data_IF_597872927164
#
_entry.id   IF_597872927164
#
_cell.length_a   1.000
_cell.length_b   1.000
_cell.length_c   1.000
_cell.angle_alpha   90.00
_cell.angle_beta   90.00
_cell.angle_gamma   90.00
#
_symmetry.space_group_name_H-M   'P 1'
#
loop_
_entity.id
_entity.type
_entity.pdbx_description
1 polymer ?
#
# COMPACT_ATOMS: atom_id res chain seq x y z
N UNK A 1 -6.14 -31.43 5.20
CA UNK A 1 -6.96 -30.27 5.96
C UNK A 1 -6.70 -29.99 7.24
N UNK A 2 -6.58 -30.85 8.42
CA UNK A 2 -6.65 -30.51 9.85
C UNK A 2 -5.30 -29.58 10.09
N UNK A 3 -3.95 -30.11 8.73
CA UNK A 3 -2.78 -29.37 8.83
C UNK A 3 -2.25 -28.13 8.59
N UNK A 4 -3.54 -27.52 7.75
CA UNK A 4 -3.69 -26.29 7.10
C UNK A 4 -4.21 -25.37 8.46
N UNK A 5 -5.28 -25.91 8.49
CA UNK A 5 -5.88 -24.80 9.47
C UNK A 5 -4.98 -24.65 10.34
N UNK A 6 -3.90 -25.67 11.47
CA UNK A 6 -3.24 -25.20 12.40
C UNK A 6 -1.68 -24.36 12.02
N UNK A 7 -0.95 -25.00 10.60
CA UNK A 7 -0.62 -24.03 10.13
C UNK A 7 -0.78 -22.59 9.89
N UNK A 8 -2.19 -22.51 9.02
CA UNK A 8 -2.66 -21.18 9.22
C UNK A 8 -2.67 -20.61 10.30
N UNK A 9 -3.19 -20.81 11.34
CA UNK A 9 -3.22 -19.99 12.81
C UNK A 9 -1.80 -19.96 13.25
N UNK A 10 -1.01 -21.10 13.08
CA UNK A 10 0.39 -20.38 13.60
C UNK A 10 1.23 -19.15 13.10
N UNK A 11 0.84 -19.82 11.22
CA UNK A 11 1.72 -18.68 10.36
C UNK A 11 0.91 -17.15 10.52
N UNK A 12 -0.43 -16.93 11.13
CA UNK A 12 -0.64 -16.16 11.55
C UNK A 12 -0.51 -14.97 12.76
N UNK A 13 -0.55 -15.93 13.70
CA UNK A 13 0.67 -15.89 14.96
C UNK A 13 1.67 -14.80 14.60
N UNK A 14 2.73 -15.50 13.90
CA UNK A 14 3.80 -15.26 13.62
C UNK A 14 4.04 -14.12 12.59
N UNK A 15 2.84 -14.00 11.82
CA UNK A 15 3.04 -12.48 11.26
C UNK A 15 2.47 -11.36 12.00
N UNK A 16 1.74 -12.03 13.11
CA UNK A 16 1.42 -10.99 13.96
C UNK A 16 2.64 -10.55 14.99
N UNK A 17 3.45 -11.02 15.26
CA UNK A 17 4.53 -10.75 16.46
C UNK A 17 5.36 -9.71 15.95
N UNK A 18 5.56 -10.43 14.22
CA UNK A 18 6.38 -9.87 13.52
C UNK A 18 6.12 -8.38 12.78
N UNK A 19 5.17 -8.27 12.38
CA UNK A 19 4.28 -7.02 11.87
C UNK A 19 4.18 -5.93 13.21
N UNK A 20 3.77 -6.39 14.54
CA UNK A 20 4.02 -5.37 15.54
C UNK A 20 5.15 -5.55 16.60
N UNK A 21 6.53 -5.81 16.26
CA UNK A 21 7.69 -5.50 15.93
C UNK A 21 8.37 -4.64 15.20
N UNK A 22 7.69 -4.94 13.73
CA UNK A 22 7.78 -3.44 12.92
C UNK A 22 7.54 -2.70 13.29
N UNK A 23 5.81 -2.46 13.02
CA UNK A 23 5.50 -1.31 13.67
C UNK A 23 6.15 -0.16 14.82
N UNK A 24 6.47 -1.52 16.04
CA UNK A 24 7.67 -0.97 16.94
C UNK A 24 8.47 -0.50 16.54
N UNK A 25 9.65 -0.98 15.88
CA UNK A 25 10.69 -0.53 15.25
C UNK A 25 10.78 0.76 14.43
N UNK A 26 9.63 0.46 13.36
CA UNK A 26 9.37 1.92 12.41
C UNK A 26 8.60 3.08 13.05
N UNK A 27 7.83 2.95 14.44
CA UNK A 27 7.68 4.27 15.16
C UNK A 27 8.90 4.88 15.89
N UNK A 28 9.56 4.07 16.23
CA UNK A 28 11.22 4.13 16.99
C UNK A 28 11.91 5.38 15.66
N UNK A 29 11.82 4.42 14.70
CA UNK A 29 12.83 5.31 13.42
C UNK A 29 12.33 6.22 12.65
N UNK A 30 11.01 6.21 13.08
CA UNK A 30 10.15 7.63 12.23
C UNK A 30 10.23 9.03 11.64
N UNK A 31 11.10 9.34 13.13
CA UNK A 31 12.14 10.70 13.03
C UNK A 31 13.25 10.83 11.86
N UNK A 32 14.22 9.54 11.38
CA UNK A 32 15.05 9.62 10.84
C UNK A 32 14.94 9.18 9.43
N UNK A 33 13.29 8.75 9.37
CA UNK A 33 12.94 8.22 7.85
C UNK A 33 12.28 9.39 7.25
N UNK A 34 12.88 9.36 6.16
CA UNK A 34 11.86 10.41 4.97
C UNK A 34 10.73 9.66 4.53
N UNK A 35 9.19 10.06 4.48
CA UNK A 35 8.49 10.10 4.05
C UNK A 35 7.76 8.66 2.84
N UNK A 36 8.73 8.78 2.24
CA UNK A 36 9.44 8.18 1.07
C UNK A 36 9.70 6.37 1.43
N UNK A 37 10.95 6.96 2.03
CA UNK A 37 11.88 5.36 2.97
C UNK A 37 10.64 4.79 3.83
N UNK A 38 9.74 5.45 4.32
CA UNK A 38 8.80 5.02 5.85
C UNK A 38 7.71 3.97 4.21
N UNK A 39 6.98 4.18 3.29
CA UNK A 39 6.42 4.24 2.87
C UNK A 39 6.94 2.70 1.56
N UNK A 40 8.24 2.79 1.10
CA UNK A 40 8.92 1.83 0.37
C UNK A 40 9.07 0.38 1.36
N UNK A 41 9.38 0.72 2.70
CA UNK A 41 9.67 -0.25 3.93
C UNK A 41 7.71 -1.07 3.80
N UNK A 42 7.55 -0.30 4.27
CA UNK A 42 6.00 -0.61 4.21
C UNK A 42 5.53 -1.40 2.83
N UNK A 43 5.76 -1.53 2.07
CA UNK A 43 5.51 -2.34 0.73
C UNK A 43 6.05 -3.16 0.29
N UNK A 44 7.96 -3.70 1.02
CA UNK A 44 8.45 -4.41 1.33
C UNK A 44 7.58 -5.50 2.65
N UNK A 45 7.53 -5.04 3.29
CA UNK A 45 6.28 -5.83 4.76
C UNK A 45 4.95 -6.02 4.02
N UNK A 46 4.64 -5.59 2.65
CA UNK A 46 3.26 -5.91 2.50
C UNK A 46 3.37 -6.84 1.74
N UNK A 47 4.73 -7.27 0.70
CA UNK A 47 5.32 -7.96 0.30
C UNK A 47 5.15 -9.32 0.55
N UNK A 48 5.73 -9.64 1.89
CA UNK A 48 6.51 -10.72 3.01
C UNK A 48 4.73 -11.47 3.47
N UNK A 49 3.65 -10.62 3.68
CA UNK A 49 2.04 -11.13 3.44
C UNK A 49 1.76 -12.13 2.50
N UNK A 50 2.42 -11.95 1.46
CA UNK A 50 1.80 -12.69 0.18
C UNK A 50 2.73 -14.32 0.27
N UNK A 51 4.02 -14.03 0.70
CA UNK A 51 4.60 -15.68 0.75
C UNK A 51 3.93 -16.69 0.88
N UNK A 52 3.02 -16.33 2.07
CA UNK A 52 2.37 -17.67 2.76
C UNK A 52 1.22 -18.30 1.61
N UNK A 53 0.69 -17.81 1.02
CA UNK A 53 -0.26 -17.96 -0.23
C UNK A 53 0.90 -18.85 -1.41
N UNK A 54 1.90 -18.21 -1.62
CA UNK A 54 2.58 -18.57 -2.93
C UNK A 54 2.46 -20.38 -2.97
N UNK A 55 2.48 -20.50 -3.60
CA UNK A 55 2.90 -22.00 -4.23
C UNK A 55 4.52 -22.04 -4.40
N UNK A 56 4.90 -22.33 -2.83
CA UNK A 56 6.09 -22.60 -2.67
C UNK A 56 6.38 -24.25 -2.85
N UNK A 57 6.61 -24.89 -4.44
CA UNK A 57 6.83 -26.08 -4.14
C UNK A 57 8.11 -26.17 -3.68
N UNK A 58 8.42 -27.22 -2.81
CA UNK A 58 9.16 -27.29 -2.15
C UNK A 58 10.97 -27.53 -2.77
N UNK A 59 11.34 -26.05 -2.68
CA UNK A 59 12.77 -25.86 -3.09
C UNK A 59 13.48 -27.02 -3.07
N UNK A 60 14.40 -27.68 -3.82
CA UNK A 60 14.97 -28.99 -3.62
C UNK A 60 16.13 -28.32 -2.14
N UNK A 61 16.20 -29.61 -1.65
CA UNK A 61 16.39 -29.67 -0.22
C UNK A 61 18.04 -28.90 0.01
N UNK A 62 18.44 -28.67 -1.18
CA UNK A 62 20.07 -27.98 -1.11
C UNK A 62 20.09 -27.20 -0.70
N UNK A 63 19.64 -25.99 -0.40
CA UNK A 63 20.35 -24.81 0.16
C UNK A 63 20.08 -25.10 1.98
N UNK A 64 20.53 -26.14 2.65
CA UNK A 64 20.80 -26.17 3.57
C UNK A 64 22.05 -24.98 4.45
N UNK A 65 21.48 -24.29 5.05
CA UNK A 65 22.00 -23.48 5.57
C UNK A 65 23.20 -23.27 6.63
N UNK A 66 23.17 -25.20 6.88
CA UNK A 66 24.53 -25.84 7.37
C UNK A 66 25.94 -25.58 6.62
N UNK A 67 25.54 -25.58 5.30
CA UNK A 67 27.27 -25.36 4.46
C UNK A 67 27.82 -23.93 5.00
N UNK A 68 26.92 -22.94 5.44
CA UNK A 68 27.37 -21.44 5.12
C UNK A 68 27.60 -21.49 7.24
N UNK A 69 28.22 -22.51 7.61
CA UNK A 69 28.29 -22.06 8.93
C UNK A 69 29.30 -23.37 9.22
N UNK A 70 30.11 -24.73 8.87
CA UNK A 70 30.61 -25.57 8.33
C UNK A 70 32.16 -25.15 7.50
N UNK A 71 32.31 -24.08 6.81
CA UNK A 71 33.64 -23.74 6.64
C UNK A 71 34.67 -23.49 7.61
N UNK A 72 35.21 -24.79 8.42
CA UNK A 72 36.52 -24.57 8.88
C UNK A 72 36.31 -25.68 9.88
N UNK A 73 37.05 -27.09 9.59
CA UNK A 73 37.56 -27.63 10.57
C UNK A 73 37.97 -28.57 10.21
N UNK A 74 38.69 -29.45 8.92
CA UNK A 74 39.02 -30.36 7.98
C UNK A 74 39.76 -31.15 9.65
N UNK A 75 39.86 -31.84 10.46
CA UNK A 75 40.81 -32.64 11.25
C UNK A 75 40.14 -33.85 11.46
N UNK A 76 41.00 -35.22 10.69
CA UNK A 76 40.40 -36.45 10.66
C UNK A 76 40.16 -36.76 11.87
N UNK A 77 39.26 -37.48 12.31
CA UNK A 77 38.86 -38.45 13.49
C UNK A 77 37.42 -38.59 13.47
N UNK A 78 36.85 -40.36 13.71
CA UNK A 78 35.70 -40.55 13.78
C UNK A 78 34.82 -39.93 14.89
N UNK A 79 34.30 -38.81 15.28
CA UNK A 79 33.33 -38.99 16.24
C UNK A 79 32.04 -38.56 15.49
N UNK A 80 31.36 -39.18 16.15
CA UNK A 80 29.47 -39.32 15.42
C UNK A 80 29.28 -38.30 15.34
N UNK A 81 28.37 -38.16 14.02
CA UNK A 81 27.94 -36.57 13.68
C UNK A 81 26.51 -36.82 14.60
N UNK A 82 26.57 -37.06 16.11
CA UNK A 82 25.39 -36.80 16.81
C UNK A 82 25.02 -35.35 16.95
N UNK A 83 25.98 -34.28 17.30
CA UNK A 83 26.05 -33.14 17.54
C UNK A 83 25.18 -31.98 16.72
N UNK A 84 25.43 -32.50 15.48
CA UNK A 84 24.60 -31.55 14.05
C UNK A 84 22.77 -31.65 14.00
N UNK A 85 22.66 -32.77 14.62
CA UNK A 85 20.73 -32.95 14.69
C UNK A 85 20.27 -32.21 15.21
N UNK A 86 20.80 -31.36 16.27
CA UNK A 86 19.79 -30.44 16.89
C UNK A 86 19.32 -29.32 16.46
N UNK A 87 19.32 -28.90 15.11
CA UNK A 87 18.42 -28.16 14.26
C UNK A 87 17.15 -29.18 13.61
N UNK A 88 17.36 -30.21 13.87
CA UNK A 88 16.17 -31.02 13.32
C UNK A 88 14.87 -31.27 14.45
N UNK A 89 15.48 -31.20 15.80
CA UNK A 89 14.82 -31.77 16.89
C UNK A 89 13.65 -30.59 17.27
N UNK A 90 14.23 -29.53 16.64
CA UNK A 90 13.01 -28.33 16.74
C UNK A 90 12.20 -27.98 16.42
N UNK A 91 12.07 -28.66 14.91
CA UNK A 91 11.40 -28.39 13.92
C UNK A 91 10.05 -29.38 13.35
N UNK A 92 11.13 -30.80 13.97
CA UNK A 92 10.13 -32.01 13.98
C UNK A 92 9.12 -32.29 15.31
N UNK A 93 9.87 -31.43 16.66
CA UNK A 93 8.95 -31.10 17.42
C UNK A 93 8.07 -30.00 17.56
N UNK A 94 8.28 -28.78 16.93
CA UNK A 94 6.91 -28.03 16.12
C UNK A 94 6.37 -28.97 15.01
N UNK A 95 6.32 -29.90 14.65
CA UNK A 95 5.55 -30.88 14.02
C UNK A 95 4.74 -31.63 14.90
N UNK A 96 5.08 -32.15 15.39
CA UNK A 96 5.17 -33.26 16.19
C UNK A 96 3.78 -32.50 17.38
N UNK A 97 4.31 -31.58 18.05
CA UNK A 97 2.97 -30.68 18.29
C UNK A 97 2.09 -30.69 17.63
N UNK A 98 2.24 -29.39 16.76
CA UNK A 98 1.73 -29.19 15.18
C UNK A 98 0.31 -30.76 15.42
N UNK A 99 0.84 -31.95 15.23
CA UNK A 99 0.40 -33.15 14.80
C UNK A 99 -0.82 -33.37 15.76
N UNK A 100 0.33 -33.69 17.24
CA UNK A 100 -0.66 -33.96 18.63
C UNK A 100 -1.64 -32.99 19.19
N UNK A 101 -1.13 -31.99 19.10
CA UNK A 101 -2.52 -30.59 18.97
C UNK A 101 -3.92 -30.82 18.07
N UNK A 102 -3.45 -30.97 16.39
CA UNK A 102 -4.16 -31.19 15.51
C UNK A 102 -5.19 -32.40 15.64
N UNK A 103 -4.70 -33.54 16.10
CA UNK A 103 -5.29 -34.79 16.45
C UNK A 103 -6.35 -34.87 17.22
N UNK A 104 -6.43 -34.05 18.48
CA UNK A 104 -6.91 -33.79 19.51
C UNK A 104 -8.32 -32.82 19.43
N UNK A 105 -8.16 -31.88 18.38
CA UNK A 105 -9.56 -31.41 18.09
C UNK A 105 -10.54 -31.95 16.76
N UNK A 106 -11.75 -31.92 17.22
CA UNK A 106 -12.46 -32.60 16.28
C UNK A 106 -12.03 -32.34 15.10
N UNK A 107 -12.35 -33.05 13.55
CA UNK A 107 -12.55 -32.64 12.52
C UNK A 107 -13.42 -31.92 11.92
N UNK A 108 -14.11 -31.69 12.50
CA UNK A 108 -15.41 -31.00 12.08
C UNK A 108 -15.39 -29.80 12.50
N UNK A 109 -14.48 -29.39 13.72
CA UNK A 109 -13.95 -28.10 13.93
C UNK A 109 -12.84 -27.29 12.96
N UNK A 110 -11.83 -28.22 12.78
CA UNK A 110 -11.26 -27.55 11.42
C UNK A 110 -12.02 -27.46 10.36
N UNK A 111 -13.02 -28.08 9.75
CA UNK A 111 -13.62 -28.19 8.41
C UNK A 111 -14.51 -26.39 8.89
N UNK A 112 -14.98 -26.26 9.82
CA UNK A 112 -16.02 -25.34 10.14
C UNK A 112 -15.22 -24.14 10.22
N UNK A 113 -13.80 -24.08 10.71
CA UNK A 113 -12.78 -22.85 10.41
C UNK A 113 -12.58 -22.61 9.14
N UNK A 114 -12.49 -23.77 8.17
CA UNK A 114 -12.14 -23.36 6.58
C UNK A 114 -13.30 -23.36 5.91
N UNK A 115 -14.46 -23.31 6.37
CA UNK A 115 -15.63 -23.40 5.94
C UNK A 115 -15.94 -21.40 5.90
N UNK A 116 -16.53 -20.97 7.21
CA UNK A 116 -16.13 -19.86 7.85
C UNK A 116 -15.14 -18.72 7.11
N UNK A 117 -13.92 -19.31 7.34
CA UNK A 117 -12.92 -18.44 6.64
C UNK A 117 -13.28 -18.40 4.67
N UNK A 118 -13.50 -19.08 4.04
CA UNK A 118 -14.25 -19.26 2.92
C UNK A 118 -14.94 -18.13 2.41
N UNK A 119 -15.89 -18.35 2.94
CA UNK A 119 -17.01 -17.61 3.20
C UNK A 119 -16.54 -15.70 3.24
N UNK A 120 -16.10 -15.39 4.11
CA UNK A 120 -15.44 -14.78 4.57
C UNK A 120 -14.44 -13.92 3.14
N UNK A 121 -13.91 -14.71 2.66
CA UNK A 121 -13.15 -14.51 1.18
C UNK A 121 -14.29 -14.15 -0.17
N UNK A 122 -15.25 -15.12 -0.02
CA UNK A 122 -16.18 -15.05 -0.67
C UNK A 122 -17.01 -13.18 -0.91
N UNK A 123 -17.00 -13.40 0.52
CA UNK A 123 -17.76 -11.85 0.63
C UNK A 123 -16.76 -10.41 0.18
N UNK A 124 -15.76 -10.59 0.72
CA UNK A 124 -14.68 -9.86 0.67
C UNK A 124 -14.38 -9.64 -1.12
N UNK A 125 -14.23 -11.05 -1.52
CA UNK A 125 -13.82 -10.70 -3.28
C UNK A 125 -15.30 -10.59 -3.96
N UNK A 126 -16.32 -10.50 -2.88
CA UNK A 126 -17.60 -9.78 -4.20
C UNK A 126 -17.92 -8.35 -3.96
N UNK A 127 -17.57 -7.77 -2.48
CA UNK A 127 -17.25 -6.68 -2.50
C UNK A 127 -15.93 -5.82 -3.14
N UNK A 128 -15.02 -6.51 -3.42
CA UNK A 128 -14.21 -5.54 -4.53
C UNK A 128 -14.50 -6.09 -5.41
N UNK A 129 -15.28 -6.67 -6.43
CA UNK A 129 -15.50 -7.14 -7.64
C UNK A 129 -16.45 -5.66 -7.97
N UNK A 130 -17.78 -5.28 -6.75
CA UNK A 130 -18.60 -4.34 -7.00
C UNK A 130 -17.45 -3.23 -7.11
N UNK A 131 -16.86 -3.11 -6.29
CA UNK A 131 -16.00 -1.87 -6.81
C UNK A 131 -14.59 -1.57 -7.80
N UNK A 132 -14.57 -2.97 -8.52
CA UNK A 132 -14.05 -2.55 -9.89
C UNK A 132 -15.20 -2.55 -10.60
N UNK A 133 -16.00 -2.72 -10.70
CA UNK A 133 -17.60 -2.64 -11.68
C UNK A 133 -17.93 -1.02 -11.74
N UNK A 134 -17.85 -0.85 -10.46
CA UNK A 134 -18.58 1.11 -10.21
C UNK A 134 -17.16 1.93 -10.54
N UNK A 135 -16.10 1.35 -10.59
CA UNK A 135 -14.94 2.75 -11.18
C UNK A 135 -14.63 1.96 -12.87
N UNK A 136 -15.14 0.72 -13.60
CA UNK A 136 -15.68 0.54 -14.80
C UNK A 136 -16.64 1.59 -15.46
N UNK A 137 -17.82 1.34 -14.81
CA UNK A 137 -18.97 1.93 -14.75
C UNK A 137 -18.82 3.90 -15.00
N UNK A 138 -17.67 4.11 -14.10
CA UNK A 138 -17.19 5.17 -13.82
C UNK A 138 -16.19 6.12 -15.69
N UNK A 139 -15.84 5.20 -15.95
CA UNK A 139 -15.04 4.98 -17.08
C UNK A 139 -16.10 5.16 -18.17
N UNK A 140 -17.64 4.53 -18.23
CA UNK A 140 -18.07 4.22 -19.62
C UNK A 140 -18.89 5.89 -19.41
N UNK A 141 -18.82 6.24 -18.57
CA UNK A 141 -19.83 7.43 -18.20
C UNK A 141 -18.94 8.78 -18.40
N UNK A 142 -17.47 8.95 -18.94
CA UNK A 142 -16.82 9.87 -18.20
C UNK A 142 -16.56 10.16 -19.91
N UNK A 143 -16.30 11.53 -20.12
CA UNK A 143 -15.83 12.52 -21.52
C UNK A 143 -14.70 12.97 -21.93
N UNK A 144 -14.23 12.93 -22.74
CA UNK A 144 -12.53 13.76 -22.90
C UNK A 144 -12.24 14.68 -22.52
N UNK A 145 -11.39 14.90 -21.58
CA UNK A 145 -11.54 16.72 -21.34
C UNK A 145 -11.48 17.75 -22.69
N UNK A 146 -12.53 18.20 -22.93
CA UNK A 146 -12.37 19.30 -24.02
C UNK A 146 -11.75 20.88 -23.67
N UNK A 147 -11.70 20.90 -22.54
CA UNK A 147 -11.21 22.45 -21.95
C UNK A 147 -9.76 22.57 -22.52
N UNK A 148 -9.20 23.20 -23.30
CA UNK A 148 -8.00 23.70 -23.96
C UNK A 148 -7.19 24.43 -22.72
N UNK A 149 -7.53 25.26 -22.01
CA UNK A 149 -6.72 25.26 -20.55
C UNK A 149 -6.21 24.92 -19.90
N UNK A 150 -6.94 23.70 -19.31
CA UNK A 150 -7.07 22.90 -18.59
C UNK A 150 -6.04 21.68 -19.24
N UNK A 151 -5.74 21.27 -20.29
CA UNK A 151 -4.81 20.21 -21.67
C UNK A 151 -3.83 21.52 -21.77
N UNK A 152 -4.15 22.55 -21.53
CA UNK A 152 -2.53 23.03 -21.67
C UNK A 152 -1.40 23.00 -19.97
N UNK A 153 -2.38 23.46 -18.94
CA UNK A 153 -1.99 23.21 -18.09
C UNK A 153 -1.49 21.74 -17.61
N UNK A 154 -2.39 20.81 -17.90
CA UNK A 154 -2.03 18.89 -17.74
C UNK A 154 -0.23 18.62 -18.47
N UNK A 155 -0.33 19.38 -19.91
CA UNK A 155 0.70 19.33 -20.87
C UNK A 155 2.01 20.00 -19.86
N UNK A 156 1.87 20.93 -19.00
CA UNK A 156 2.60 21.17 -18.36
C UNK A 156 3.42 20.52 -16.93
N UNK A 157 2.19 20.15 -16.29
CA UNK A 157 2.39 19.11 -15.34
C UNK A 157 3.12 18.19 -15.31
N UNK A 158 2.77 17.12 -16.38
CA UNK A 158 3.66 16.17 -17.44
C UNK A 158 4.64 16.83 -17.45
N UNK A 159 5.20 17.52 -17.79
CA UNK A 159 6.95 17.91 -18.45
C UNK A 159 7.29 18.34 -16.88
N UNK A 160 7.15 18.98 -15.73
CA UNK A 160 7.43 19.03 -14.54
C UNK A 160 7.51 17.53 -13.58
N UNK A 161 6.56 17.16 -13.93
CA UNK A 161 7.08 15.29 -13.34
C UNK A 161 7.89 14.43 -14.12
N UNK A 162 8.23 14.93 -15.26
CA UNK A 162 9.15 14.06 -16.26
C UNK A 162 8.20 13.07 -16.72
N UNK A 163 7.04 12.98 -16.65
CA UNK A 163 6.87 11.62 -17.22
C UNK A 163 6.97 11.38 -18.53
N UNK A 164 7.30 10.14 -18.92
CA UNK A 164 7.53 9.54 -20.49
C UNK A 164 6.13 9.39 -21.34
N UNK A 165 5.27 8.60 -20.23
CA UNK A 165 3.71 8.76 -21.11
C UNK A 165 2.84 9.84 -20.84
N UNK A 166 1.74 9.90 -21.60
CA UNK A 166 0.68 10.60 -21.67
C UNK A 166 -0.01 10.08 -20.79
N UNK A 167 -1.07 10.37 -20.22
CA UNK A 167 -2.22 9.75 -19.14
C UNK A 167 -3.78 10.46 -19.83
N UNK A 168 -4.46 9.99 -20.47
CA UNK A 168 -5.56 10.15 -20.86
C UNK A 168 -6.44 10.90 -19.83
N UNK A 169 -6.95 12.75 -19.80
CA UNK A 169 -7.86 12.88 -18.83
C UNK A 169 -9.13 12.81 -19.81
N UNK A 170 -9.99 12.54 -18.45
CA UNK A 170 -11.91 12.52 -18.45
C UNK A 170 -12.68 13.72 -17.83
N UNK A 171 -13.36 13.87 -17.69
CA UNK A 171 -14.46 14.82 -16.98
C UNK A 171 -15.50 13.86 -16.68
N UNK A 172 -15.79 13.73 -15.29
CA UNK A 172 -17.23 13.08 -15.06
C UNK A 172 -17.59 14.28 -13.64
N UNK A 173 -19.00 13.63 -14.00
CA UNK A 173 -19.92 13.91 -12.62
C UNK A 173 -19.79 13.40 -11.76
N UNK A 174 -19.56 12.29 -11.67
CA UNK A 174 -19.96 11.00 -10.72
C UNK A 174 -18.76 11.22 -9.63
N UNK A 175 -17.36 11.62 -9.68
CA UNK A 175 -16.74 12.14 -8.80
C UNK A 175 -16.70 13.77 -7.78
N UNK A 176 -16.28 13.61 -6.53
CA UNK A 176 -16.14 15.15 -6.23
C UNK A 176 -14.40 15.47 -5.86
N UNK A 177 -13.57 14.95 -6.52
CA UNK A 177 -12.00 15.63 -6.63
C UNK A 177 -11.51 14.61 -8.00
N UNK A 178 -10.25 14.78 -8.21
CA UNK A 178 -9.42 14.57 -8.96
C UNK A 178 -9.07 12.89 -8.61
N UNK A 179 -9.11 11.89 -9.38
CA UNK A 179 -8.43 10.59 -9.18
C UNK A 179 -8.34 9.79 -10.54
N UNK A 180 -6.86 9.33 -10.03
CA UNK A 180 -5.90 8.17 -11.08
C UNK A 180 -6.78 7.39 -10.91
N UNK A 181 -7.25 6.48 -11.75
CA UNK A 181 -7.83 5.20 -11.76
C UNK A 181 -7.54 4.72 -13.41
N UNK A 182 -7.97 3.44 -12.81
CA UNK A 182 -7.63 2.20 -14.34
C UNK A 182 -6.24 1.39 -13.83
N UNK A 183 -5.92 -0.25 -13.97
CA UNK A 183 -5.59 -1.12 -13.30
C UNK A 183 -4.57 -1.14 -14.75
N UNK A 184 -4.58 -1.42 -15.81
CA UNK A 184 -3.96 -1.42 -17.10
C UNK A 184 -3.98 -0.64 -17.94
N UNK A 185 -4.76 0.53 -17.70
CA UNK A 185 -5.04 1.97 -18.59
C UNK A 185 -5.60 3.02 -17.67
N UNK A 186 -4.65 3.48 -17.21
CA UNK A 186 -4.39 4.66 -16.25
C UNK A 186 -5.19 5.58 -16.77
N UNK A 187 -6.18 6.12 -16.29
CA UNK A 187 -6.63 7.85 -16.84
C UNK A 187 -7.11 8.81 -15.72
N UNK A 188 -7.01 9.38 -15.72
CA UNK A 188 -7.42 10.93 -14.87
C UNK A 188 -8.58 10.95 -14.85
N UNK A 189 -9.35 11.26 -14.10
CA UNK A 189 -10.81 11.92 -14.01
C UNK A 189 -10.74 13.38 -13.27
N UNK A 190 -11.01 14.12 -13.98
CA UNK A 190 -11.60 15.26 -13.62
C UNK A 190 -13.47 15.65 -13.25
N UNK A 191 -13.49 16.07 -12.18
CA UNK A 191 -15.13 16.35 -11.43
C UNK A 191 -15.21 17.54 -12.61
N UNK A 192 -16.44 17.34 -13.04
CA UNK A 192 -17.15 18.60 -13.87
C UNK A 192 -17.57 19.68 -13.44
N UNK A 193 -17.69 19.63 -11.90
CA UNK A 193 -18.25 20.98 -11.09
C UNK A 193 -16.44 21.61 -11.06
N UNK A 194 -15.42 20.77 -10.78
CA UNK A 194 -13.97 21.62 -10.69
C UNK A 194 -13.91 22.59 -11.69
N UNK A 195 -14.01 22.02 -13.38
CA UNK A 195 -14.00 22.44 -14.76
C UNK A 195 -14.54 23.93 -14.55
N UNK A 196 -16.25 23.91 -13.92
CA UNK A 196 -17.49 24.94 -14.34
C UNK A 196 -16.56 26.00 -13.26
N UNK A 197 -16.03 25.74 -11.74
CA UNK A 197 -15.42 26.26 -10.87
C UNK A 197 -14.27 27.04 -11.16
N UNK A 198 -13.36 26.48 -12.00
CA UNK A 198 -12.17 27.09 -12.95
C UNK A 198 -12.62 27.98 -14.03
N UNK A 199 -13.80 27.29 -14.74
CA UNK A 199 -14.00 28.58 -16.08
C UNK A 199 -14.92 29.96 -15.24
N UNK A 200 -15.72 29.42 -14.38
CA UNK A 200 -16.12 30.57 -13.30
C UNK A 200 -15.25 31.59 -12.66
N UNK A 201 -13.55 31.30 -12.75
CA UNK A 201 -12.50 32.09 -11.82
C UNK A 201 -12.70 31.52 -9.99
N UNK A 202 -13.59 30.80 -9.60
CA UNK A 202 -13.38 30.69 -8.23
C UNK A 202 -12.44 29.51 -8.01
N UNK A 203 -11.42 28.76 -8.60
CA UNK A 203 -10.75 27.72 -8.54
C UNK A 203 -9.41 28.17 -9.35
N UNK A 204 -8.04 28.22 -8.99
CA UNK A 204 -7.05 29.22 -9.61
C UNK A 204 -6.35 28.02 -10.27
N UNK A 205 -5.86 28.86 -11.71
CA UNK A 205 -4.94 27.29 -11.96
C UNK A 205 -3.90 26.89 -11.65
N UNK A 206 -3.67 27.56 -10.40
CA UNK A 206 -2.69 27.15 -9.48
C UNK A 206 -2.68 25.92 -8.79
N UNK A 207 -3.99 26.07 -8.17
CA UNK A 207 -4.77 25.20 -7.36
C UNK A 207 -4.94 23.53 -8.36
N UNK A 208 -5.59 23.75 -9.45
CA UNK A 208 -5.44 23.00 -10.46
C UNK A 208 -4.56 22.42 -10.69
N UNK A 209 -3.46 23.07 -10.89
CA UNK A 209 -1.77 22.73 -10.82
C UNK A 209 -1.42 21.95 -10.04
N UNK A 210 -1.69 22.23 -8.58
CA UNK A 210 -1.04 21.05 -7.23
C UNK A 210 -2.03 19.90 -7.28
N UNK A 211 -3.00 19.79 -8.12
CA UNK A 211 -4.05 18.28 -7.79
C UNK A 211 -3.64 17.59 -8.88
N UNK A 212 -3.30 18.23 -10.27
CA UNK A 212 -2.76 16.96 -11.29
C UNK A 212 -1.66 16.95 -11.32
N UNK A 213 -0.15 17.68 -10.64
CA UNK A 213 0.87 17.21 -10.20
C UNK A 213 1.21 15.79 -8.95
N UNK A 214 -0.26 16.33 -8.12
CA UNK A 214 -0.66 15.12 -6.67
C UNK A 214 -0.66 13.60 -7.61
N UNK A 215 -1.45 13.63 -8.08
CA UNK A 215 -2.38 12.62 -9.72
C UNK A 215 -1.18 11.91 -9.96
N UNK A 216 -0.29 12.88 -11.01
CA UNK A 216 0.69 12.56 -11.43
C UNK A 216 1.73 11.77 -10.80
N UNK A 217 2.13 11.96 -9.52
CA UNK A 217 2.78 11.62 -9.01
C UNK A 217 1.90 9.83 -8.61
N UNK A 218 1.06 10.08 -8.09
CA UNK A 218 0.62 8.80 -7.63
C UNK A 218 0.60 7.33 -9.17
N UNK A 219 0.79 8.18 -10.50
CA UNK A 219 1.05 7.55 -11.58
C UNK A 219 2.42 7.29 -11.85
N UNK A 220 3.63 8.42 -11.63
CA UNK A 220 4.41 8.06 -11.70
C UNK A 220 5.05 6.98 -10.30
N UNK A 221 4.98 6.45 -9.61
CA UNK A 221 5.43 5.77 -8.01
C UNK A 221 4.04 3.99 -8.47
N UNK A 222 3.33 4.03 -9.53
CA UNK A 222 2.65 2.96 -9.99
C UNK A 222 2.00 2.72 -7.91
N UNK A 223 1.55 3.73 -7.32
CA UNK A 223 0.40 3.51 -6.32
C UNK A 223 -0.92 3.00 -6.61
N UNK A 224 -1.50 2.68 -7.62
CA UNK A 224 -2.37 1.97 -8.42
C UNK A 224 -2.22 0.29 -8.31
N UNK A 225 -1.20 0.24 -8.19
CA UNK A 225 -0.57 -1.74 -8.07
C UNK A 225 -0.78 -1.87 -6.91
N UNK A 226 0.33 -1.33 -6.26
CA UNK A 226 0.42 -1.01 -4.66
C UNK A 226 -1.09 -1.33 -4.13
N UNK A 227 -2.26 -0.28 -4.12
CA UNK A 227 -3.58 -0.39 -3.61
C UNK A 227 -4.29 -1.79 -4.27
N UNK A 228 -4.25 -2.26 -5.44
CA UNK A 228 -4.54 -3.72 -5.84
C UNK A 228 -3.98 -4.27 -5.17
N UNK A 229 -2.64 -4.90 -4.73
CA UNK A 229 -1.77 -5.46 -3.91
C UNK A 229 -2.55 -5.15 -2.54
N UNK A 230 -2.79 -3.93 -1.33
CA UNK A 230 -3.27 -3.94 -0.66
C UNK A 230 -4.66 -4.85 -0.07
N UNK A 231 -5.58 -4.47 -1.53
CA UNK A 231 -6.35 -5.14 -2.09
C UNK A 231 -6.56 -6.38 -1.76
N UNK A 232 -5.90 -7.19 -2.05
CA UNK A 232 -5.96 -8.75 -2.04
C UNK A 232 -5.14 -9.16 -0.98
N UNK A 233 -4.30 -8.51 -0.23
CA UNK A 233 -3.96 -8.99 0.83
C UNK A 233 -5.09 -8.79 2.11
N UNK A 234 -6.02 -7.18 1.45
CA UNK A 234 -7.29 -7.43 3.08
C UNK A 234 -8.01 -8.68 2.63
N UNK A 235 -8.38 -9.54 1.54
CA UNK A 235 -9.33 -10.11 1.10
C UNK A 235 -8.60 -11.50 1.94
N UNK A 236 -7.59 -12.03 1.79
CA UNK A 236 -7.24 -12.98 2.42
C UNK A 236 -6.97 -12.88 3.78
N UNK A 237 -6.55 -12.10 4.57
CA UNK A 237 -6.71 -11.10 5.91
C UNK A 237 -7.70 -10.88 6.82
N UNK A 238 -8.66 -10.77 5.64
CA UNK A 238 -10.22 -10.24 6.37
C UNK A 238 -10.51 -9.90 7.97
N UNK A 239 -10.12 -11.62 8.59
CA UNK A 239 -10.24 -11.18 9.82
C UNK A 239 -9.63 -10.99 10.61
N UNK A 240 -8.43 -10.36 9.95
CA UNK A 240 -7.28 -10.05 11.05
C UNK A 240 -7.00 -8.37 11.55
N UNK A 241 -6.98 -8.17 12.37
CA UNK A 241 -7.63 -6.44 13.05
C UNK A 241 -6.30 -5.36 12.57
N UNK A 242 -4.65 -6.53 13.43
CA UNK A 242 -3.55 -6.00 12.91
C UNK A 242 -2.95 -5.51 11.56
N UNK A 243 -3.53 -6.60 10.73
CA UNK A 243 -3.47 -6.53 9.14
C UNK A 243 -4.47 -5.41 8.91
N UNK A 244 -5.36 -4.94 9.22
CA UNK A 244 -6.26 -3.90 8.68
C UNK A 244 -5.59 -2.13 9.41
N UNK A 245 -5.26 -2.87 10.84
CA UNK A 245 -4.49 -1.31 11.15
C UNK A 245 -3.02 -0.83 10.21
N UNK A 246 -2.41 -2.46 9.70
CA UNK A 246 -1.06 -2.07 9.00
C UNK A 246 -1.59 -1.48 7.44
N UNK A 247 -2.85 -1.94 6.86
CA UNK A 247 -2.94 -2.09 5.71
C UNK A 247 -3.36 0.19 5.20
N UNK A 248 -4.19 0.09 6.92
CA UNK A 248 -4.84 1.72 6.75
C UNK A 248 -3.42 2.45 6.91
N UNK A 249 -1.95 2.27 7.50
CA UNK A 249 -1.05 2.76 7.71
C UNK A 249 -0.42 3.09 6.32
N UNK A 250 -0.46 1.60 5.11
CA UNK A 250 0.34 2.23 4.51
C UNK A 250 -0.57 2.94 3.12
N UNK A 251 -1.29 3.04 3.49
CA UNK A 251 -2.48 4.14 2.68
C UNK A 251 -1.81 5.68 3.24
N UNK A 252 -2.39 5.98 4.51
CA UNK A 252 -1.52 6.96 4.82
C UNK A 252 -0.32 7.64 4.63
N UNK A 253 0.91 6.23 4.97
CA UNK A 253 2.34 6.35 4.38
C UNK A 253 2.30 6.97 2.28
N UNK A 254 1.44 5.83 1.66
CA UNK A 254 1.08 6.71 0.66
C UNK A 254 0.89 8.12 0.04
N UNK A 255 -0.13 8.92 0.83
CA UNK A 255 -0.93 10.06 0.77
C UNK A 255 0.87 11.23 1.31
N UNK A 256 1.41 10.37 2.30
CA UNK A 256 2.50 11.70 3.03
C UNK A 256 3.76 11.86 1.60
N UNK A 257 4.00 9.78 1.26
CA UNK A 257 4.94 10.07 0.26
C UNK A 257 4.53 10.69 -1.00
N UNK A 258 3.86 11.16 -1.56
CA UNK A 258 2.83 11.52 -2.73
C UNK A 258 3.00 13.58 -2.18
N UNK A 259 2.97 13.50 -1.64
CA UNK A 259 2.86 15.27 -0.60
C UNK A 259 4.36 15.40 -0.78
N UNK A 260 5.37 14.61 -0.19
CA UNK A 260 6.60 15.35 -0.48
C UNK A 260 7.05 14.96 -1.52
N UNK A 261 6.20 14.06 -2.82
CA UNK A 261 7.48 14.14 -4.32
C UNK A 261 6.96 15.31 -4.85
N UNK A 262 5.83 15.97 -4.55
CA UNK A 262 4.71 17.28 -5.23
C UNK A 262 6.09 18.06 -4.50
N UNK A 263 6.04 18.59 -3.20
CA UNK A 263 6.56 19.20 -2.93
C UNK A 263 8.43 19.49 -2.97
N UNK A 264 8.88 18.36 -3.66
CA UNK A 264 10.36 18.65 -4.17
C UNK A 264 10.04 19.15 -6.05
N UNK A 265 8.54 19.48 -6.35
CA UNK A 265 8.75 19.66 -7.57
C UNK A 265 8.65 21.21 -7.16
N UNK A 266 7.78 21.61 -6.17
CA UNK A 266 7.41 23.48 -5.81
C UNK A 266 8.62 23.56 -5.16
N UNK A 267 8.40 25.37 -5.50
CA UNK A 267 9.39 26.12 -4.38
C UNK A 267 8.77 26.43 -3.21
N UNK A 268 9.80 26.36 -2.02
CA UNK A 268 9.63 26.24 -0.96
C UNK A 268 8.31 27.42 -0.56
N UNK A 269 8.02 28.85 -1.16
CA UNK A 269 7.18 29.76 -1.16
C UNK A 269 5.41 29.40 -1.38
N UNK A 270 5.93 28.39 -2.14
CA UNK A 270 4.50 27.65 -2.51
C UNK A 270 3.84 26.14 -1.90
N UNK A 271 4.73 25.73 -0.56
CA UNK A 271 4.51 25.03 0.02
C UNK A 271 3.14 25.48 0.86
N UNK A 272 2.85 26.54 1.26
CA UNK A 272 2.09 27.05 2.05
C UNK A 272 0.48 26.86 1.01
N UNK A 273 0.68 27.40 0.06
CA UNK A 273 -0.61 27.39 -0.86
C UNK A 273 -1.19 25.73 -1.44
N UNK A 274 -0.03 24.99 -1.11
CA UNK A 274 -0.05 23.69 -2.06
C UNK A 274 -1.16 23.35 -0.62
N UNK A 275 -0.91 23.22 0.42
CA UNK A 275 -1.63 22.61 2.27
C UNK A 275 -2.51 23.36 1.78
N UNK A 276 -2.98 25.05 1.70
CA UNK A 276 -4.27 25.41 1.54
C UNK A 276 -5.14 24.72 0.50
N UNK A 277 -4.79 24.35 -0.64
CA UNK A 277 -5.43 23.48 -1.62
C UNK A 277 -5.99 22.53 -1.00
N UNK A 278 -5.02 21.86 0.01
CA UNK A 278 -5.75 20.39 0.00
C UNK A 278 -6.32 20.68 1.61
N UNK A 279 -6.57 21.73 1.77
CA UNK A 279 -7.41 21.80 3.01
C UNK A 279 -8.54 22.61 2.49
N UNK A 280 -8.84 23.30 1.53
CA UNK A 280 -10.33 24.05 0.95
C UNK A 280 -10.70 22.62 0.03
N UNK A 281 -10.22 21.96 -0.44
CA UNK A 281 -10.36 20.70 -1.19
C UNK A 281 -11.37 19.76 -0.47
N UNK A 282 -10.34 19.65 0.79
CA UNK A 282 -11.20 19.03 1.25
C UNK A 282 -12.23 19.33 2.41
N UNK A 283 -12.70 20.46 2.25
CA UNK A 283 -13.66 21.41 2.97
C UNK A 283 -14.97 20.47 2.13
N UNK A 284 -14.46 20.91 0.67
CA UNK A 284 -15.57 20.89 -0.49
C UNK A 284 -16.47 19.27 -0.20
N UNK A 285 -15.25 18.69 -0.28
CA UNK A 285 -16.19 17.62 0.07
C UNK A 285 -16.64 16.67 1.12
N UNK A 286 -16.19 17.52 2.30
CA UNK A 286 -16.83 17.04 3.42
C UNK A 286 -18.31 17.89 3.55
N UNK A 287 -18.47 19.16 2.76
CA UNK A 287 -19.77 19.88 2.95
C UNK A 287 -20.90 19.15 2.24
N UNK A 288 -20.49 18.01 0.82
CA UNK A 288 -21.11 17.40 0.08
C UNK A 288 -22.22 15.95 0.83
N UNK A 289 -23.05 16.48 0.17
CA UNK A 289 -24.66 15.37 0.98
C UNK A 289 -24.41 14.30 0.34
N UNK A 290 -23.49 14.01 -0.26
CA UNK A 290 -23.36 12.09 -1.26
C UNK A 290 -22.69 11.84 -0.69
N UNK A 291 -22.31 10.48 0.13
CA UNK A 291 -21.21 9.92 1.28
C UNK A 291 -20.90 8.78 0.34
N UNK A 292 -20.72 8.70 -0.84
CA UNK A 292 -20.52 7.33 -1.31
C UNK A 292 -19.47 7.54 -2.43
N UNK A 293 -18.81 8.48 -2.26
CA UNK A 293 -17.42 8.36 -2.86
C UNK A 293 -16.50 7.65 -2.30
N UNK A 294 -16.23 6.39 -2.37
CA UNK A 294 -14.72 5.77 -0.96
C UNK A 294 -13.85 6.75 -1.27
N UNK A 295 -13.38 7.63 -2.18
CA UNK A 295 -11.95 8.25 -2.50
C UNK A 295 -11.75 9.26 -1.19
N UNK A 296 -12.16 10.21 -1.28
CA UNK A 296 -11.44 10.72 0.08
C UNK A 296 -12.21 11.54 1.51
N UNK A 297 -13.04 10.46 1.99
CA UNK A 297 -13.52 10.82 3.32
C UNK A 297 -12.03 10.62 4.01
N UNK A 298 -11.24 10.79 3.80
CA UNK A 298 -9.60 10.83 4.65
C UNK A 298 -10.52 11.42 6.12
N UNK A 299 -10.47 10.84 6.60
CA UNK A 299 -10.23 11.15 8.85
C UNK A 299 -9.68 12.11 8.50
N UNK A 300 -10.31 13.60 9.27
CA UNK A 300 -9.50 14.57 9.67
C UNK A 300 -8.38 14.59 10.49
N UNK A 301 -7.73 13.24 10.60
CA UNK A 301 -6.55 13.18 11.42
C UNK A 301 -6.07 12.83 9.98
N UNK A 302 -6.03 12.18 9.32
CA UNK A 302 -5.04 11.87 8.09
C UNK A 302 -4.79 13.35 7.26
N UNK A 303 -5.90 14.25 7.54
CA UNK A 303 -5.45 15.53 6.30
C UNK A 303 -4.49 16.42 7.24
N UNK A 304 -4.66 16.08 8.54
CA UNK A 304 -3.99 16.96 9.74
C UNK A 304 -2.64 16.17 9.61
N UNK A 305 -2.65 14.81 9.69
CA UNK A 305 -0.72 14.70 9.09
C UNK A 305 -0.23 15.09 7.94
N UNK A 306 -1.09 15.09 7.16
CA UNK A 306 -0.61 15.94 6.04
C UNK A 306 -0.38 17.10 5.62
N UNK A 307 -1.20 18.30 6.39
CA UNK A 307 -0.85 19.28 6.78
C UNK A 307 0.69 19.21 7.49
N UNK A 308 0.38 18.73 9.11
CA UNK A 308 1.84 18.45 9.49
C UNK A 308 3.02 18.09 8.79
N UNK A 309 3.06 17.40 7.66
CA UNK A 309 4.00 17.31 7.00
C UNK A 309 4.58 18.06 6.01
N UNK A 310 3.68 18.46 5.45
CA UNK A 310 3.70 20.19 4.34
C UNK A 310 4.98 21.05 5.44
N UNK A 311 4.43 20.98 5.94
CA UNK A 311 4.76 22.73 7.45
C UNK A 311 6.46 21.98 7.99
N UNK A 312 6.57 20.80 7.63
CA UNK A 312 7.62 20.36 8.66
C UNK A 312 9.13 19.75 7.46
N UNK A 313 8.10 20.10 6.09
CA UNK A 313 8.99 19.31 4.98
C UNK A 313 10.20 20.24 4.95
N UNK A 314 10.91 19.62 4.35
CA UNK A 314 12.78 20.23 4.20
C UNK A 314 13.05 19.35 2.99
N UNK A 315 13.86 19.95 2.19
CA UNK A 315 14.18 19.40 0.66
C UNK A 315 15.45 18.55 1.66
N UNK A 316 15.13 17.05 0.77
CA UNK A 316 16.34 15.96 1.54
C UNK A 316 17.30 16.45 1.12
N UNK A 317 18.67 16.41 2.41
CA UNK A 317 20.16 16.92 1.54
C UNK A 317 20.42 15.33 0.61
N UNK A 318 21.86 15.90 -0.03
CA UNK A 318 22.20 14.70 -0.73
C UNK A 318 22.74 13.22 -0.18
N UNK A 319 22.78 13.55 1.55
CA UNK A 319 22.95 12.33 2.28
C UNK A 319 22.09 11.53 2.50
N UNK A 320 20.95 12.23 2.73
CA UNK A 320 19.61 11.65 2.97
C UNK A 320 19.49 11.08 1.75
N UNK A 321 19.39 11.53 0.63
CA UNK A 321 19.05 10.60 -0.94
C UNK A 321 19.91 9.72 -0.71
N UNK A 322 21.59 9.51 -0.69
CA UNK A 322 22.22 8.11 -0.85
C UNK A 322 21.60 7.07 0.50
N UNK A 323 21.56 7.86 1.75
CA UNK A 323 20.61 6.81 2.73
C UNK A 323 19.39 5.94 2.68
N UNK A 324 18.52 6.69 1.40
CA UNK A 324 17.51 6.07 0.55
C UNK A 324 17.91 5.37 -0.12
N UNK A 325 18.35 5.11 -0.85
CA UNK A 325 19.42 3.90 -1.91
C UNK A 325 19.69 3.19 -1.16
N UNK A 326 20.33 3.15 -0.09
CA UNK A 326 21.15 1.77 0.75
C UNK A 326 20.32 0.92 1.54
N UNK A 327 19.04 1.94 2.11
CA UNK A 327 17.83 1.24 2.61
C UNK A 327 16.92 0.07 1.76
N UNK A 328 16.85 0.93 0.76
CA UNK A 328 15.80 0.08 -0.58
C UNK A 328 16.36 -0.72 -1.25
#
# INVERSE_FOLDING_TARGET
>A
MIYFSFRFLLCNAIICIFLGSLLGLKNLLQRQLSARMQYNLSIIFLAVLIVPFLPISSAPSSISWSHLLTASSSTNGDIQTTFLSGNGYNLDKINDFAVSVSTQIPTFIHTLLVFFWSIGIFIMFFLLYRSVRQVNALHSSALPLQNEELNALYIECLNEVNSKHTIPIYSTAFLKSPVLAGFLHPRIYLPIHLISDFNAGTISSTDIRYMLLHELQHYKHKDILIGYLINTVHVFYWFNPLIWYFLKRIRQERELACDSAVLQLLKETEYKSYGNTLINFAETIALSPFPLTMGISGNIKQLKGRILNIASFHQPTFKQKIRGYLIC
#
